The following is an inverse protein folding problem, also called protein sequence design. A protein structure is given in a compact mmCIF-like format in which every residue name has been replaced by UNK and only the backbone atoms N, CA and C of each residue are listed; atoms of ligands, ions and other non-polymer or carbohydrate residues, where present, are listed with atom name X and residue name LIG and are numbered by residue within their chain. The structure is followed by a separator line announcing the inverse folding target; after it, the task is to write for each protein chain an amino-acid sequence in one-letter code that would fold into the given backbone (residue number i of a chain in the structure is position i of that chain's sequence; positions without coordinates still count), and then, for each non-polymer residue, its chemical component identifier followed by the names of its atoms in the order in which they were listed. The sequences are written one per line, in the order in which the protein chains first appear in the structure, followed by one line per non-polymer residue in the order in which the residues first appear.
data_IF_484259025603
#
_entry.id   IF_484259025603
#
_cell.length_a   1.000
_cell.length_b   1.000
_cell.length_c   1.000
_cell.angle_alpha   90.00
_cell.angle_beta   90.00
_cell.angle_gamma   90.00
#
_symmetry.space_group_name_H-M   'P 1'
#
loop_
_entity.id
_entity.type
_entity.pdbx_description
1 polymer ?
#
# COMPACT_ATOMS: atom_id res chain seq x y z
N UNK A 1 -12.58 20.82 54.64
CA UNK A 1 -12.98 19.69 54.11
C UNK A 1 -11.37 18.96 53.22
N UNK A 2 -11.11 17.43 54.19
CA UNK A 2 -9.95 17.01 53.93
C UNK A 2 -9.43 16.67 52.27
N UNK A 3 -8.41 17.32 51.84
CA UNK A 3 -7.87 17.04 50.61
C UNK A 3 -6.49 15.57 50.77
N UNK A 4 -7.48 15.22 51.72
CA UNK A 4 -6.73 13.95 51.90
C UNK A 4 -7.29 12.80 50.60
N UNK A 5 -7.71 13.08 49.57
CA UNK A 5 -7.65 11.47 48.40
C UNK A 5 -6.92 10.63 49.03
N UNK A 6 -6.91 9.93 49.69
CA UNK A 6 -6.27 8.66 49.30
C UNK A 6 -5.12 8.22 48.28
N UNK A 7 -3.76 7.94 48.60
CA UNK A 7 -2.88 8.01 47.27
C UNK A 7 -2.90 6.87 46.42
N UNK A 8 -4.14 6.09 47.16
CA UNK A 8 -4.66 5.23 46.08
C UNK A 8 -5.52 5.24 45.28
N UNK A 9 -6.51 6.24 45.12
CA UNK A 9 -7.03 6.94 44.41
C UNK A 9 -6.52 7.16 42.66
N UNK A 10 -5.58 7.89 43.51
CA UNK A 10 -4.07 8.43 42.16
C UNK A 10 -3.62 7.22 41.54
N UNK A 11 -3.46 5.82 42.21
CA UNK A 11 -2.65 4.68 41.59
C UNK A 11 -3.83 4.06 41.29
N UNK A 12 -5.48 3.86 41.30
CA UNK A 12 -6.26 3.30 40.52
C UNK A 12 -6.21 4.50 39.27
N UNK A 13 -6.47 5.40 39.04
CA UNK A 13 -6.56 6.57 37.73
C UNK A 13 -5.01 6.48 37.21
N UNK A 14 -4.48 6.67 37.79
CA UNK A 14 -2.90 6.35 36.76
C UNK A 14 -2.96 5.34 36.17
N UNK A 15 -3.34 3.57 36.70
CA UNK A 15 -3.56 2.28 35.86
C UNK A 15 -4.81 2.51 35.26
N UNK A 16 -6.28 3.54 35.48
CA UNK A 16 -6.96 3.42 34.21
C UNK A 16 -6.23 3.90 32.84
N UNK A 17 -5.57 5.03 33.20
CA UNK A 17 -5.03 6.12 32.34
C UNK A 17 -4.02 5.10 30.91
N UNK A 18 -3.72 4.40 32.01
CA UNK A 18 -2.58 3.15 31.41
C UNK A 18 -3.26 2.62 30.32
N UNK A 19 -4.11 1.74 31.27
CA UNK A 19 -5.61 0.58 30.42
C UNK A 19 -5.80 1.74 28.88
N UNK A 20 -6.52 3.12 29.23
CA UNK A 20 -6.98 3.40 27.89
C UNK A 20 -5.78 4.10 26.70
N UNK A 21 -4.86 4.43 27.15
CA UNK A 21 -3.48 4.66 26.47
C UNK A 21 -2.81 3.43 25.66
N UNK A 22 -3.19 1.74 25.86
CA UNK A 22 -3.20 0.31 25.77
C UNK A 22 -4.63 0.64 24.24
N UNK A 23 -5.24 0.61 24.74
CA UNK A 23 -7.17 1.00 24.02
C UNK A 23 -6.61 1.87 22.58
N UNK A 24 -6.12 3.03 23.04
CA UNK A 24 -5.49 4.16 21.99
C UNK A 24 -4.60 3.45 21.48
N UNK A 25 -3.44 3.04 21.21
CA UNK A 25 -2.59 2.38 21.02
C UNK A 25 -3.15 1.07 19.62
N UNK A 26 -3.87 0.31 20.32
CA UNK A 26 -4.79 -0.71 19.52
C UNK A 26 -5.29 -0.58 18.19
N UNK A 27 -6.26 0.52 18.81
CA UNK A 27 -7.30 1.15 17.60
C UNK A 27 -6.63 2.00 16.54
N UNK A 28 -5.90 2.73 17.32
CA UNK A 28 -5.26 3.97 16.48
C UNK A 28 -4.06 3.56 15.35
N UNK A 29 -3.31 1.92 15.89
CA UNK A 29 -2.03 1.54 15.47
C UNK A 29 -0.66 2.49 16.04
N UNK A 30 -0.73 3.48 16.47
CA UNK A 30 0.01 4.48 17.36
C UNK A 30 1.07 3.38 17.76
N UNK A 31 2.20 3.72 17.82
CA UNK A 31 3.17 2.79 18.53
C UNK A 31 3.95 3.97 19.32
N UNK A 32 3.23 3.50 20.60
CA UNK A 32 3.55 4.35 22.04
C UNK A 32 4.20 3.08 22.82
N UNK A 33 6.02 3.95 23.48
CA UNK A 33 7.08 2.79 24.09
C UNK A 33 6.34 3.27 25.40
N UNK A 34 6.55 2.02 26.32
CA UNK A 34 6.28 1.83 27.77
C UNK A 34 6.94 2.93 28.60
N UNK A 35 7.99 3.60 28.48
CA UNK A 35 8.17 4.63 28.79
C UNK A 35 7.15 6.09 28.78
N UNK A 36 7.16 6.08 27.57
CA UNK A 36 5.82 7.50 27.01
C UNK A 36 4.47 7.32 27.71
N UNK A 37 4.06 5.97 27.69
CA UNK A 37 2.53 5.44 28.17
C UNK A 37 2.65 5.61 29.69
N UNK A 38 3.77 5.84 30.95
CA UNK A 38 3.91 5.93 32.33
C UNK A 38 4.34 7.48 31.79
N UNK A 39 4.99 8.10 31.32
CA UNK A 39 4.88 9.70 31.49
C UNK A 39 3.47 10.16 31.19
N UNK A 40 2.88 9.91 30.37
CA UNK A 40 1.74 10.65 30.13
C UNK A 40 0.56 10.21 31.01
N UNK A 41 0.63 9.32 31.07
CA UNK A 41 -0.52 8.36 32.21
C UNK A 41 0.12 9.46 34.13
N UNK A 42 1.08 9.87 34.32
CA UNK A 42 1.49 10.60 35.19
C UNK A 42 1.22 11.98 35.42
N UNK A 43 1.47 12.45 33.89
CA UNK A 43 0.96 13.80 33.74
C UNK A 43 -0.07 13.99 34.19
N UNK A 44 -1.44 13.02 33.38
CA UNK A 44 -2.51 13.37 33.58
C UNK A 44 -3.05 12.63 34.88
N UNK A 45 -2.49 12.12 35.37
CA UNK A 45 -2.83 12.10 37.03
C UNK A 45 -2.31 13.43 37.74
N UNK A 46 -1.53 13.65 37.83
CA UNK A 46 -1.16 15.05 38.58
C UNK A 46 -1.92 15.94 37.98
N UNK A 47 -2.12 16.78 36.64
CA UNK A 47 -3.48 17.28 36.37
C UNK A 47 -4.93 17.19 37.31
N UNK A 48 -5.16 15.73 37.27
CA UNK A 48 -6.22 15.19 37.88
C UNK A 48 -6.11 15.60 39.69
N UNK A 49 -5.05 15.63 40.20
CA UNK A 49 -4.82 15.69 41.63
C UNK A 49 -4.87 17.59 41.42
N UNK A 50 -4.14 18.29 40.77
CA UNK A 50 -4.03 19.63 40.82
C UNK A 50 -5.94 20.43 40.63
N UNK A 51 -6.28 19.88 39.36
CA UNK A 51 -7.54 20.56 38.84
C UNK A 51 -8.93 19.63 39.20
N UNK A 52 -8.42 18.60 40.57
CA UNK A 52 -9.82 17.73 40.66
C UNK A 52 -10.90 17.73 40.23
N UNK A 53 -12.20 19.04 40.59
CA UNK A 53 -13.37 19.37 40.23
C UNK A 53 -13.85 19.84 38.68
N UNK A 54 -12.49 20.36 38.44
CA UNK A 54 -12.55 20.40 36.63
C UNK A 54 -11.95 19.42 36.16
N UNK A 55 -11.23 18.59 36.67
CA UNK A 55 -11.00 17.91 35.63
C UNK A 55 -11.80 16.74 35.57
N UNK A 56 -12.48 16.32 36.58
CA UNK A 56 -13.66 15.45 36.19
C UNK A 56 -14.53 15.66 34.74
N UNK A 57 -14.50 16.87 34.18
CA UNK A 57 -15.39 17.46 33.46
C UNK A 57 -14.55 17.47 32.30
N UNK A 58 -13.06 17.62 32.29
CA UNK A 58 -12.42 17.67 30.91
C UNK A 58 -11.40 16.13 30.74
N UNK A 59 -11.96 15.56 31.84
CA UNK A 59 -11.11 13.92 31.42
C UNK A 59 -11.20 13.26 30.29
N UNK A 60 -12.51 12.98 29.80
CA UNK A 60 -12.72 12.55 28.19
C UNK A 60 -11.83 13.07 27.14
N UNK A 61 -11.50 14.37 27.04
CA UNK A 61 -10.62 15.35 26.39
C UNK A 61 -9.41 15.65 26.66
N UNK A 62 -9.07 14.05 27.43
CA UNK A 62 -7.24 14.83 27.63
C UNK A 62 -6.73 14.11 27.08
N UNK A 63 -6.86 13.50 26.31
CA UNK A 63 -6.26 12.44 25.18
C UNK A 63 -6.13 13.49 23.85
N UNK A 64 -6.99 14.41 23.41
CA UNK A 64 -7.38 15.40 22.63
C UNK A 64 -5.96 16.52 22.84
N UNK A 65 -5.72 16.65 24.19
CA UNK A 65 -4.81 17.44 24.35
C UNK A 65 -3.12 16.87 24.10
N UNK A 66 -3.25 15.74 24.24
CA UNK A 66 -2.21 14.54 23.97
C UNK A 66 -1.67 14.09 22.70
N UNK A 67 -2.68 14.00 21.99
CA UNK A 67 -2.61 13.84 20.69
C UNK A 67 -1.89 14.03 19.66
N UNK A 68 -1.48 15.94 19.33
CA UNK A 68 -0.85 17.32 19.07
C UNK A 68 0.83 16.52 19.10
N UNK A 69 1.24 15.92 20.27
CA UNK A 69 2.77 15.64 20.89
C UNK A 69 2.76 14.56 20.13
N UNK A 70 2.11 13.49 19.20
CA UNK A 70 2.58 12.56 18.30
C UNK A 70 2.61 13.15 16.78
N UNK A 71 3.41 12.91 16.33
CA UNK A 71 3.39 13.39 15.01
C UNK A 71 2.83 12.48 14.13
N UNK A 72 1.65 12.74 13.79
CA UNK A 72 0.70 11.83 13.20
C UNK A 72 -0.13 13.07 11.86
N UNK A 73 -0.46 12.24 11.07
CA UNK A 73 -0.46 12.86 9.89
C UNK A 73 -2.60 12.62 9.79
N UNK A 74 -3.09 12.52 11.14
CA UNK A 74 -4.12 12.44 11.21
C UNK A 74 -4.99 13.67 10.90
N UNK A 75 -6.42 13.66 9.99
CA UNK A 75 -7.20 14.98 10.09
C UNK A 75 -8.03 15.25 11.49
N UNK A 76 -8.52 16.51 11.13
CA UNK A 76 -9.50 16.67 12.89
C UNK A 76 -10.55 15.74 13.36
N UNK A 77 -11.25 14.78 12.73
CA UNK A 77 -12.01 14.04 12.55
C UNK A 77 -11.87 12.88 13.43
N UNK A 78 -10.16 12.30 12.66
CA UNK A 78 -9.65 11.53 13.24
C UNK A 78 -8.91 11.77 14.53
N UNK A 79 -8.13 13.04 14.95
CA UNK A 79 -7.52 12.98 16.09
C UNK A 79 -9.11 13.04 17.30
N UNK A 80 -10.38 13.58 16.64
CA UNK A 80 -11.72 14.20 17.46
C UNK A 80 -11.71 12.43 18.24
N UNK A 81 -11.61 11.35 17.09
CA UNK A 81 -12.27 10.01 16.95
C UNK A 81 -11.40 9.22 17.88
N UNK A 82 -10.38 9.34 18.12
CA UNK A 82 -9.05 8.04 18.69
C UNK A 82 -8.82 8.85 20.12
N UNK A 83 -9.16 10.42 20.08
CA UNK A 83 -9.01 11.09 21.42
C UNK A 83 -10.06 10.48 22.29
N UNK A 84 -11.11 10.63 22.12
CA UNK A 84 -12.27 10.14 22.65
C UNK A 84 -12.80 8.92 22.73
N UNK A 85 -12.63 8.12 21.85
CA UNK A 85 -13.17 6.45 21.95
C UNK A 85 -12.39 5.48 23.10
N UNK A 86 -11.17 5.90 23.66
CA UNK A 86 -10.70 5.04 24.84
C UNK A 86 -11.40 5.85 26.10
N UNK A 87 -12.00 6.85 25.96
CA UNK A 87 -12.86 7.31 27.28
C UNK A 87 -14.33 6.95 26.95
N UNK A 88 -14.59 6.78 26.11
CA UNK A 88 -16.33 5.93 25.89
C UNK A 88 -16.32 4.71 26.14
N UNK A 89 -15.53 4.02 25.72
CA UNK A 89 -14.99 2.31 26.01
C UNK A 89 -14.97 2.16 27.42
N UNK A 90 -13.90 3.13 28.55
CA UNK A 90 -13.78 2.89 29.31
C UNK A 90 -14.70 2.94 30.20
N UNK A 91 -15.79 4.43 30.45
CA UNK A 91 -16.49 4.81 31.14
C UNK A 91 -17.69 3.99 30.77
N UNK A 92 -17.81 3.51 29.52
CA UNK A 92 -19.14 2.90 29.46
C UNK A 92 -18.86 1.14 30.00
N UNK A 93 -17.52 0.13 29.70
CA UNK A 93 -17.50 -0.62 30.03
C UNK A 93 -17.25 -0.68 31.93
N UNK A 94 -16.86 -0.06 31.97
CA UNK A 94 -16.74 0.35 34.05
C UNK A 94 -18.26 0.71 34.73
N UNK A 95 -18.92 1.55 33.78
CA UNK A 95 -20.44 1.04 34.48
C UNK A 95 -21.51 -0.29 34.27
N UNK A 96 -20.75 -0.91 33.06
CA UNK A 96 -21.69 -1.99 32.78
C UNK A 96 -21.19 -3.25 33.84
N UNK A 97 -19.72 -3.14 33.85
CA UNK A 97 -19.51 -3.94 34.75
C UNK A 97 -19.74 -3.67 36.20
N UNK A 98 -19.82 -2.45 36.23
CA UNK A 98 -20.26 -2.11 37.87
C UNK A 98 -21.97 -2.59 37.90
N UNK A 99 -22.60 -2.21 36.98
CA UNK A 99 -24.13 -2.77 37.29
C UNK A 99 -24.20 -4.37 37.04
N UNK A 100 -23.47 -5.45 36.79
CA UNK A 100 -22.99 -6.59 36.71
C UNK A 100 -22.79 -6.97 37.99
N UNK A 101 -21.75 -6.41 38.74
CA UNK A 101 -21.15 -7.04 39.83
C UNK A 101 -22.11 -6.28 41.24
N UNK A 102 -22.54 -5.35 40.67
CA UNK A 102 -23.84 -4.72 41.37
C UNK A 102 -24.91 -6.00 41.91
N UNK A 103 -25.50 -6.25 40.78
CA UNK A 103 -27.11 -7.36 40.37
C UNK A 103 -26.76 -8.66 40.79
N UNK A 104 -25.38 -9.25 40.34
CA UNK A 104 -25.08 -10.72 40.47
C UNK A 104 -24.34 -10.88 41.26
N UNK A 105 -23.68 -9.79 42.10
CA UNK A 105 -22.63 -10.07 43.19
C UNK A 105 -23.27 -9.42 44.64
N UNK A 106 -23.57 -8.98 44.45
CA UNK A 106 -24.27 -7.98 45.23
C UNK A 106 -23.19 -7.12 45.75
N UNK A 107 -22.31 -6.89 45.04
CA UNK A 107 -21.21 -6.00 45.37
C UNK A 107 -20.64 -4.56 44.60
N UNK A 108 -20.86 -3.94 45.83
CA UNK A 108 -20.94 -1.64 45.46
C UNK A 108 -20.11 -1.57 45.89
N UNK A 109 -19.90 -0.28 45.97
CA UNK A 109 -19.01 0.72 46.30
C UNK A 109 -18.93 0.93 48.46
N UNK A 110 -20.21 1.10 48.50
CA UNK A 110 -20.72 0.80 50.01
C UNK A 110 -19.94 -0.33 50.75
N UNK A 111 -20.20 -1.74 49.90
CA UNK A 111 -19.18 -2.38 50.32
C UNK A 111 -18.16 -2.77 50.52
N UNK A 112 -17.62 -2.27 49.52
CA UNK A 112 -15.99 -2.78 49.46
C UNK A 112 -15.51 -1.29 49.32
N UNK A 113 -15.43 0.08 49.00
CA UNK A 113 -14.98 1.31 49.01
C UNK A 113 -13.75 1.02 47.89
N UNK A 114 -12.74 1.36 48.62
CA UNK A 114 -11.88 1.63 47.01
C UNK A 114 -11.71 0.41 46.31
N UNK A 115 -11.58 -1.05 47.19
CA UNK A 115 -11.59 -1.95 46.52
C UNK A 115 -12.13 -2.52 44.56
N UNK A 116 -13.67 -2.10 45.35
CA UNK A 116 -14.33 -1.80 44.49
C UNK A 116 -13.97 -1.10 43.04
N UNK A 117 -13.29 0.18 42.77
CA UNK A 117 -13.06 0.68 41.60
C UNK A 117 -11.23 0.20 40.98
N UNK A 118 -10.55 -0.69 42.37
CA UNK A 118 -9.70 -1.30 41.76
C UNK A 118 -10.41 -2.26 40.69
N UNK A 119 -11.29 -3.34 41.19
CA UNK A 119 -11.60 -4.77 40.51
C UNK A 119 -12.29 -4.07 39.25
N UNK A 120 -13.04 -3.04 39.36
CA UNK A 120 -13.39 -2.52 38.11
C UNK A 120 -12.63 -1.86 36.89
N UNK A 121 -11.62 -1.27 37.81
CA UNK A 121 -10.41 -1.03 36.45
C UNK A 121 -9.56 -2.38 36.05
N UNK A 122 -8.97 -3.21 37.01
CA UNK A 122 -8.84 -4.57 36.24
C UNK A 122 -9.55 -5.61 35.53
N UNK A 123 -10.68 -5.43 35.79
CA UNK A 123 -11.51 -6.26 34.87
C UNK A 123 -12.25 -5.21 33.37
N UNK A 124 -11.50 -4.22 33.19
CA UNK A 124 -11.30 -3.24 31.91
C UNK A 124 -11.13 -4.06 30.95
N UNK A 125 -9.47 -4.71 31.10
CA UNK A 125 -9.06 -5.45 30.01
C UNK A 125 -9.41 -7.02 29.97
N UNK A 126 -9.88 -7.82 30.49
CA UNK A 126 -10.56 -9.23 29.85
C UNK A 126 -11.80 -8.51 29.61
N UNK A 127 -12.79 -7.66 30.04
CA UNK A 127 -13.79 -7.25 29.47
C UNK A 127 -13.74 -6.46 27.87
N UNK A 128 -12.79 -6.07 27.93
CA UNK A 128 -12.54 -4.92 26.09
C UNK A 128 -11.85 -6.17 25.45
N UNK A 129 -11.25 -7.15 26.05
CA UNK A 129 -10.38 -7.89 24.90
C UNK A 129 -11.30 -9.18 24.14
N UNK A 130 -12.45 -9.61 25.48
CA UNK A 130 -13.70 -10.75 25.08
C UNK A 130 -14.57 -9.93 24.06
N UNK A 131 -15.06 -8.59 24.31
CA UNK A 131 -15.86 -7.66 23.56
C UNK A 131 -15.45 -7.91 22.41
N UNK A 132 -14.13 -7.17 21.80
CA UNK A 132 -13.91 -7.19 20.90
C UNK A 132 -13.82 -8.49 20.13
N UNK A 133 -12.78 -9.72 20.19
CA UNK A 133 -12.56 -10.96 20.30
C UNK A 133 -13.86 -11.24 19.94
N UNK A 134 -14.98 -11.61 20.69
CA UNK A 134 -16.17 -11.94 20.64
C UNK A 134 -17.14 -11.38 19.73
N UNK A 135 -16.97 -10.23 19.39
CA UNK A 135 -17.40 -9.56 18.33
C UNK A 135 -16.53 -9.62 16.67
N UNK A 136 -15.63 -10.44 17.07
CA UNK A 136 -15.07 -10.31 15.77
C UNK A 136 -14.56 -8.60 15.07
N UNK A 137 -14.17 -8.24 16.30
CA UNK A 137 -13.93 -6.57 15.07
C UNK A 137 -12.50 -7.03 15.49
N UNK A 138 -11.97 -6.37 14.27
CA UNK A 138 -11.03 -5.95 14.33
C UNK A 138 -10.10 -4.94 14.39
N UNK A 139 -9.62 -3.98 15.27
CA UNK A 139 -8.59 -3.09 15.43
C UNK A 139 -7.90 -2.97 14.07
N UNK A 140 -7.75 -3.26 12.94
CA UNK A 140 -7.08 -2.81 12.05
C UNK A 140 -8.42 -2.00 11.00
N UNK A 141 -9.46 -2.50 11.23
CA UNK A 141 -10.57 -2.41 10.50
C UNK A 141 -11.20 -0.73 11.03
N UNK A 142 -11.00 -0.22 12.07
CA UNK A 142 -11.15 0.76 12.54
C UNK A 142 -10.08 2.28 12.39
N UNK A 143 -8.58 1.20 11.75
CA UNK A 143 -7.62 2.16 11.21
C UNK A 143 -7.87 3.17 10.06
N UNK A 144 -8.79 3.89 9.79
CA UNK A 144 -9.53 4.97 9.36
C UNK A 144 -8.17 5.76 7.67
N UNK A 145 -8.26 4.97 6.53
CA UNK A 145 -7.39 5.40 5.38
C UNK A 145 -8.91 6.83 5.07
N UNK A 146 -8.68 8.22 5.42
CA UNK A 146 -9.80 8.93 5.17
C UNK A 146 -10.43 9.84 3.87
N UNK A 147 -9.72 9.02 3.10
CA UNK A 147 -9.95 9.37 1.74
C UNK A 147 -11.72 9.36 1.23
N UNK A 148 -12.34 8.31 1.46
CA UNK A 148 -13.59 7.96 1.05
C UNK A 148 -14.92 9.20 2.01
N UNK A 149 -15.63 9.45 1.06
CA UNK A 149 -16.16 10.67 2.00
C UNK A 149 -17.29 10.09 2.49
N UNK A 150 -17.70 8.91 2.35
CA UNK A 150 -18.74 7.98 3.12
C UNK A 150 -18.39 7.39 4.33
N UNK A 151 -16.94 7.58 4.73
CA UNK A 151 -16.60 7.29 5.44
C UNK A 151 -16.34 8.04 6.87
N UNK A 152 -15.97 9.63 6.07
CA UNK A 152 -15.87 10.90 6.84
C UNK A 152 -17.22 11.02 7.29
N UNK A 153 -18.48 10.97 6.67
CA UNK A 153 -19.46 11.03 7.36
C UNK A 153 -19.68 10.18 9.01
N UNK A 154 -19.79 8.87 8.37
CA UNK A 154 -19.85 7.86 9.56
C UNK A 154 -19.06 8.03 10.70
N UNK A 155 -17.79 8.79 10.73
CA UNK A 155 -16.68 9.30 11.85
C UNK A 155 -17.11 10.31 12.37
N UNK A 156 -18.02 11.43 11.60
CA UNK A 156 -18.24 12.55 12.07
C UNK A 156 -19.31 12.52 13.10
N UNK A 157 -20.15 11.73 12.39
CA UNK A 157 -21.73 10.83 13.42
C UNK A 157 -21.27 10.38 14.66
N UNK A 158 -20.04 9.45 14.44
CA UNK A 158 -19.39 8.82 16.03
C UNK A 158 -19.07 9.89 17.00
N UNK A 159 -18.33 10.84 16.35
CA UNK A 159 -18.14 12.38 16.95
C UNK A 159 -18.57 12.62 18.04
N UNK A 160 -19.75 13.43 17.37
CA UNK A 160 -21.00 13.81 17.70
C UNK A 160 -21.80 13.05 19.13
N UNK A 161 -21.85 11.71 18.64
CA UNK A 161 -22.39 11.09 19.45
C UNK A 161 -21.92 10.67 20.69
N UNK A 162 -20.54 10.36 20.39
CA UNK A 162 -19.36 10.94 21.65
C UNK A 162 -19.34 12.02 22.70
N UNK A 163 -19.74 13.04 21.89
CA UNK A 163 -19.89 14.41 22.35
C UNK A 163 -21.14 14.36 23.60
N UNK A 164 -22.46 14.14 22.54
CA UNK A 164 -23.78 13.79 23.15
C UNK A 164 -23.89 13.09 25.08
N UNK A 165 -23.17 11.74 24.27
CA UNK A 165 -22.74 10.42 25.39
C UNK A 165 -22.06 11.70 26.70
N UNK A 166 -20.74 12.06 26.76
CA UNK A 166 -20.23 12.21 27.93
C UNK A 166 -20.83 14.07 28.23
N UNK A 167 -21.98 14.50 27.82
CA UNK A 167 -22.35 15.83 28.05
C UNK A 167 -23.78 15.20 28.96
N UNK A 168 -24.37 14.15 28.63
CA UNK A 168 -25.35 13.44 29.40
C UNK A 168 -24.79 12.90 30.21
N UNK A 169 -23.99 12.18 30.37
CA UNK A 169 -23.43 11.54 31.98
C UNK A 169 -23.23 12.04 32.66
N UNK A 170 -22.37 13.54 32.03
CA UNK A 170 -21.70 14.60 33.05
C UNK A 170 -23.07 15.03 33.69
N UNK A 171 -23.96 15.77 32.61
CA UNK A 171 -25.19 16.33 33.50
C UNK A 171 -25.62 15.13 34.46
N UNK A 172 -25.92 14.62 34.34
CA UNK A 172 -26.75 13.03 35.14
C UNK A 172 -25.77 13.38 36.44
N UNK A 173 -24.63 13.34 36.78
CA UNK A 173 -23.77 12.98 37.48
C UNK A 173 -23.47 14.37 38.05
N UNK A 174 -24.20 15.70 37.50
CA UNK A 174 -24.06 16.84 38.22
C UNK A 174 -25.28 17.05 38.79
N UNK A 175 -26.22 16.42 38.81
CA UNK A 175 -27.47 16.73 39.18
C UNK A 175 -27.86 15.65 40.13
N UNK A 176 -27.33 14.49 40.26
CA UNK A 176 -27.23 13.82 41.47
C UNK A 176 -26.12 14.64 42.33
N UNK A 177 -25.09 15.26 42.12
CA UNK A 177 -24.18 15.73 43.03
C UNK A 177 -25.41 17.09 43.85
N UNK A 178 -26.18 17.62 42.95
CA UNK A 178 -26.73 18.67 43.61
C UNK A 178 -27.83 18.31 44.45
N UNK A 179 -28.20 17.09 44.27
CA UNK A 179 -29.73 16.24 45.17
C UNK A 179 -28.79 15.97 46.54
N UNK A 180 -28.00 15.46 45.99
CA UNK A 180 -27.13 15.04 47.50
C UNK A 180 -27.04 16.18 48.14
N UNK A 181 -26.33 17.00 47.56
CA UNK A 181 -26.16 18.59 48.58
C UNK A 181 -27.14 19.35 48.92
N UNK A 182 -28.85 18.65 48.11
CA UNK A 182 -29.67 19.12 48.91
C UNK A 182 -30.37 20.66 47.93
N UNK A 183 -29.65 20.95 46.81
CA UNK A 183 -29.69 22.23 46.19
C UNK A 183 -30.61 22.42 45.12
N UNK A 184 -31.40 20.59 44.74
CA UNK A 184 -32.17 20.90 44.23
C UNK A 184 -33.04 19.67 44.55
N UNK A 185 -34.01 19.75 43.97
CA UNK A 185 -35.19 18.10 44.53
C UNK A 185 -35.75 17.85 42.93
N UNK A 186 -35.23 16.29 42.42
CA UNK A 186 -36.14 16.00 41.30
C UNK A 186 -36.95 15.05 42.07
N UNK A 187 -38.18 14.35 41.24
CA UNK A 187 -38.79 13.81 41.15
C UNK A 187 -38.46 11.90 40.69
N UNK A 188 -37.06 12.00 40.02
CA UNK A 188 -36.62 11.01 39.36
C UNK A 188 -35.31 10.65 40.30
N UNK A 189 -34.60 9.48 40.00
CA UNK A 189 -33.34 9.18 39.86
C UNK A 189 -32.18 9.25 39.27
N UNK A 190 -31.48 10.27 39.20
CA UNK A 190 -30.28 10.21 38.30
C UNK A 190 -29.68 9.61 38.20
N UNK A 191 -29.24 8.40 39.17
CA UNK A 191 -28.09 7.18 39.00
C UNK A 191 -28.82 6.33 38.04
N UNK A 192 -30.56 5.72 38.30
CA UNK A 192 -31.18 5.04 37.41
C UNK A 192 -31.32 5.36 35.83
N UNK A 193 -31.55 6.62 35.82
CA UNK A 193 -31.46 7.60 34.40
C UNK A 193 -30.50 6.98 33.61
N UNK A 194 -28.90 7.63 34.57
CA UNK A 194 -27.87 7.32 33.19
C UNK A 194 -27.45 5.90 33.28
N UNK A 195 -27.97 5.12 33.91
CA UNK A 195 -28.08 3.86 33.76
C UNK A 195 -28.31 3.26 32.25
N UNK A 196 -29.63 3.23 32.48
CA UNK A 196 -30.74 3.22 31.04
C UNK A 196 -29.59 3.75 30.00
N UNK A 197 -29.38 4.91 30.29
CA UNK A 197 -29.16 5.31 28.84
C UNK A 197 -27.39 5.32 28.53
N UNK A 198 -26.66 4.96 29.42
CA UNK A 198 -25.34 3.74 29.13
C UNK A 198 -25.71 2.40 28.75
N UNK A 199 -26.70 1.99 28.91
CA UNK A 199 -27.20 0.54 28.43
C UNK A 199 -27.88 0.75 27.35
N UNK A 200 -28.67 1.85 26.69
CA UNK A 200 -28.63 2.28 25.13
C UNK A 200 -27.73 2.25 24.58
N UNK A 201 -27.20 3.26 24.87
CA UNK A 201 -26.05 3.89 24.53
C UNK A 201 -24.71 2.85 23.79
N UNK A 202 -25.04 1.81 24.65
CA UNK A 202 -23.81 0.40 24.51
C UNK A 202 -24.44 -0.26 23.02
N UNK A 203 -26.01 -0.35 23.55
CA UNK A 203 -26.29 -0.91 22.01
C UNK A 203 -26.47 -0.34 21.10
N UNK A 204 -26.53 0.73 20.92
CA UNK A 204 -26.05 1.84 19.49
C UNK A 204 -24.70 1.51 19.20
N UNK A 205 -23.59 2.08 20.07
CA UNK A 205 -22.54 1.76 19.89
C UNK A 205 -21.71 0.74 19.57
N UNK A 206 -22.13 -0.18 19.75
CA UNK A 206 -22.09 -2.15 19.44
C UNK A 206 -22.54 -1.94 17.81
N UNK A 207 -23.35 -1.67 17.46
CA UNK A 207 -24.31 -1.81 16.40
C UNK A 207 -23.40 -0.82 15.02
N UNK A 208 -23.29 0.79 16.02
CA UNK A 208 -22.10 1.26 14.97
C UNK A 208 -21.17 0.82 14.74
N UNK A 209 -20.32 -0.33 15.84
CA UNK A 209 -18.91 -0.86 15.21
C UNK A 209 -19.14 -1.85 14.25
N UNK A 210 -20.12 -2.41 14.37
CA UNK A 210 -20.75 -3.60 13.85
C UNK A 210 -20.59 -3.18 12.30
N UNK A 211 -21.42 -2.28 12.34
CA UNK A 211 -21.99 -1.77 10.53
C UNK A 211 -20.05 -1.48 10.14
N UNK A 212 -19.67 -0.58 10.67
CA UNK A 212 -18.73 -0.01 10.37
C UNK A 212 -17.35 -1.12 10.04
N UNK A 213 -17.14 -2.32 11.03
CA UNK A 213 -17.11 -3.50 10.72
C UNK A 213 -16.87 -4.30 9.51
N UNK A 214 -18.33 -4.18 8.99
CA UNK A 214 -19.04 -5.05 7.72
C UNK A 214 -18.73 -4.09 6.81
N UNK A 215 -18.86 -3.29 6.83
CA UNK A 215 -18.72 -1.44 5.66
C UNK A 215 -17.31 -2.02 5.16
N UNK A 216 -16.41 -1.87 6.28
CA UNK A 216 -15.22 -1.65 6.06
C UNK A 216 -14.41 -3.12 5.34
N UNK A 217 -15.04 -4.25 5.89
CA UNK A 217 -15.05 -5.44 5.04
C UNK A 217 -15.45 -5.99 3.83
N UNK A 218 -16.46 -5.11 3.83
CA UNK A 218 -17.07 -5.31 2.05
C UNK A 218 -16.81 -4.56 1.22
N UNK A 219 -15.67 -3.00 1.33
CA UNK A 219 -14.92 -2.47 0.91
C UNK A 219 -13.81 -3.22 0.55
N UNK A 220 -12.79 -3.94 1.46
CA UNK A 220 -11.97 -4.77 0.93
C UNK A 220 -12.27 -5.98 0.42
N UNK A 221 -13.02 -6.81 0.46
CA UNK A 221 -13.37 -7.95 -0.13
C UNK A 221 -13.78 -7.29 -1.98
N UNK A 222 -13.91 -6.16 -2.17
CA UNK A 222 -14.53 -5.34 -3.29
C UNK A 222 -12.83 -5.34 -3.90
N UNK A 223 -12.27 -4.29 -3.15
CA UNK A 223 -10.58 -4.10 -4.01
C UNK A 223 -10.07 -5.68 -4.15
N UNK A 224 -9.93 -6.66 -2.93
CA UNK A 224 -9.54 -7.71 -3.73
C UNK A 224 -10.26 -8.79 -5.08
N UNK A 225 -11.06 -8.51 -4.79
CA UNK A 225 -12.08 -9.07 -6.47
C UNK A 225 -11.52 -8.36 -7.65
N UNK A 226 -11.82 -6.88 -7.77
CA UNK A 226 -11.34 -6.05 -8.67
C UNK A 226 -9.69 -6.20 -9.07
N UNK A 227 -8.66 -6.79 -7.98
CA UNK A 227 -7.40 -7.07 -8.19
C UNK A 227 -7.61 -8.43 -8.38
N UNK A 228 -8.13 -9.37 -8.47
CA UNK A 228 -8.08 -10.36 -9.21
C UNK A 228 -8.93 -10.74 -10.72
N UNK A 229 -9.98 -9.94 -10.70
CA UNK A 229 -10.28 -9.59 -12.11
C UNK A 229 -9.52 -8.86 -13.28
N UNK A 230 -8.06 -8.19 -12.75
CA UNK A 230 -7.34 -7.73 -13.33
C UNK A 230 -6.28 -8.67 -13.17
N UNK A 231 -5.98 -9.25 -12.74
CA UNK A 231 -5.30 -10.37 -12.98
C UNK A 231 -5.78 -11.74 -13.77
N UNK A 232 -7.18 -12.07 -13.76
CA UNK A 232 -7.95 -12.58 -15.02
C UNK A 232 -7.78 -12.29 -16.30
N UNK A 233 -7.75 -11.08 -16.18
CA UNK A 233 -7.76 -10.41 -17.54
C UNK A 233 -6.32 -10.14 -18.38
N UNK A 234 -5.28 -10.26 -17.32
CA UNK A 234 -3.89 -10.45 -17.77
C UNK A 234 -3.66 -11.50 -18.27
N UNK A 235 -3.83 -12.47 -17.36
CA UNK A 235 -3.65 -13.86 -17.65
C UNK A 235 -4.00 -14.22 -19.05
N UNK A 236 -5.30 -13.70 -19.33
CA UNK A 236 -6.20 -14.18 -20.31
C UNK A 236 -5.43 -13.49 -22.23
N UNK A 237 -4.84 -12.50 -21.56
CA UNK A 237 -4.31 -11.57 -22.55
C UNK A 237 -2.98 -12.52 -23.06
N UNK A 238 -2.39 -12.82 -21.88
CA UNK A 238 -1.21 -14.23 -22.23
C UNK A 238 -1.17 -14.98 -22.99
N UNK A 239 -2.30 -15.84 -22.44
CA UNK A 239 -2.63 -17.29 -22.97
C UNK A 239 -3.37 -16.77 -24.75
N UNK A 240 -3.42 -15.77 -25.09
CA UNK A 240 -4.08 -15.42 -26.15
C UNK A 240 -2.61 -15.24 -27.71
N UNK A 241 -1.80 -14.57 -26.61
CA UNK A 241 -0.21 -14.22 -27.65
C UNK A 241 0.20 -15.44 -27.31
N UNK A 242 0.21 -15.95 -26.69
CA UNK A 242 0.95 -17.53 -26.47
C UNK A 242 0.36 -18.32 -27.46
N UNK A 243 -1.31 -18.58 -28.19
CA UNK A 243 -2.00 -19.00 -28.65
C UNK A 243 -1.18 -18.41 -29.96
N UNK A 244 -1.41 -17.38 -30.47
CA UNK A 244 -1.08 -16.71 -31.65
C UNK A 244 0.48 -17.26 -31.55
N UNK A 245 1.67 -17.32 -31.11
CA UNK A 245 2.80 -17.46 -31.30
C UNK A 245 2.53 -19.31 -32.01
N UNK A 246 2.24 -19.94 -31.12
CA UNK A 246 2.01 -21.55 -31.53
C UNK A 246 1.26 -21.50 -32.74
N UNK A 247 0.34 -21.00 -33.42
CA UNK A 247 -0.37 -20.65 -35.04
C UNK A 247 0.89 -20.25 -36.12
N UNK A 248 1.75 -19.16 -35.43
CA UNK A 248 2.76 -18.79 -36.34
C UNK A 248 3.83 -19.91 -36.93
N UNK A 249 4.59 -20.48 -35.59
CA UNK A 249 4.99 -21.47 -35.26
C UNK A 249 4.60 -22.87 -36.26
N UNK A 250 3.28 -22.99 -36.30
CA UNK A 250 2.71 -24.39 -36.33
C UNK A 250 2.63 -23.86 -38.11
N UNK A 251 2.47 -22.32 -38.60
CA UNK A 251 2.31 -22.37 -40.30
C UNK A 251 3.72 -22.51 -40.60
N UNK A 252 4.66 -21.73 -39.66
CA UNK A 252 6.22 -21.93 -40.41
C UNK A 252 6.49 -23.21 -40.72
N UNK A 253 6.60 -24.48 -39.39
CA UNK A 253 6.75 -25.46 -39.82
C UNK A 253 5.70 -26.81 -41.15
N UNK A 254 4.93 -26.07 -41.20
CA UNK A 254 4.11 -26.34 -42.53
C UNK A 254 4.61 -25.82 -43.91
N UNK A 255 5.11 -24.79 -43.60
CA UNK A 255 5.68 -24.18 -45.26
C UNK A 255 6.69 -24.57 -45.04
N UNK A 256 7.80 -24.69 -43.99
CA UNK A 256 9.17 -25.35 -44.17
C UNK A 256 9.09 -26.97 -44.42
N UNK A 257 8.23 -27.85 -44.10
CA UNK A 257 8.14 -29.31 -44.47
C UNK A 257 7.66 -29.30 -45.74
N UNK A 258 6.81 -28.05 -46.42
CA UNK A 258 6.47 -28.29 -47.64
C UNK A 258 7.58 -28.01 -49.15
N UNK A 259 8.07 -26.93 -48.56
CA UNK A 259 9.49 -26.59 -49.00
C UNK A 259 10.77 -28.08 -49.48
N UNK A 260 11.09 -28.61 -48.49
CA UNK A 260 11.61 -29.75 -48.34
C UNK A 260 11.06 -31.24 -48.68
N UNK A 261 9.60 -31.23 -48.69
CA UNK A 261 9.57 -32.25 -49.67
C UNK A 261 9.08 -32.32 -51.12
N UNK A 262 9.26 -30.41 -51.63
CA UNK A 262 9.48 -30.38 -52.97
C UNK A 262 11.29 -30.08 -53.54
N UNK A 263 11.63 -30.03 -52.67
CA UNK A 263 13.35 -30.10 -52.71
C UNK A 263 13.84 -31.67 -52.82
N UNK A 264 13.28 -32.30 -51.99
CA UNK A 264 13.33 -33.92 -52.37
C UNK A 264 12.69 -34.76 -53.59
N UNK A 265 12.12 -34.29 -53.29
CA UNK A 265 11.13 -34.83 -55.15
C UNK A 265 12.23 -33.62 -56.21
N UNK A 266 12.33 -32.75 -56.24
CA UNK A 266 13.45 -32.56 -57.85
C UNK A 266 15.32 -33.38 -57.48
N UNK A 267 15.59 -33.25 -56.55
CA UNK A 267 16.52 -34.23 -55.79
C UNK A 267 16.54 -35.29 -56.93
N UNK A 268 14.90 -35.82 -56.51
CA UNK A 268 15.20 -37.68 -57.24
C UNK A 268 14.90 -37.59 -58.48
N UNK A 269 14.37 -36.72 -59.23
CA UNK A 269 13.77 -36.06 -60.21
C UNK A 269 15.12 -36.00 -61.46
N UNK A 270 16.35 -36.02 -60.19
CA UNK A 270 17.32 -34.73 -61.10
C UNK A 270 17.04 -33.84 -61.96
N UNK A 271 15.99 -32.87 -61.67
CA UNK A 271 15.74 -31.81 -62.12
C UNK A 271 16.31 -30.61 -61.40
N UNK A 272 17.48 -30.60 -62.26
CA UNK A 272 18.77 -29.29 -61.52
C UNK A 272 17.97 -27.89 -61.71
N UNK A 273 16.81 -27.70 -62.42
CA UNK A 273 16.65 -26.12 -63.02
C UNK A 273 15.17 -26.27 -61.89
N UNK A 274 14.34 -27.13 -61.58
CA UNK A 274 13.66 -27.02 -59.99
C UNK A 274 14.56 -26.77 -59.17
N UNK A 275 16.01 -27.48 -58.96
CA UNK A 275 16.41 -27.28 -57.39
C UNK A 275 16.87 -25.91 -57.49
N UNK A 276 17.32 -25.44 -58.38
CA UNK A 276 17.80 -23.90 -58.34
C UNK A 276 16.57 -22.88 -58.21
N UNK A 277 15.09 -23.34 -58.59
CA UNK A 277 14.52 -22.05 -58.84
C UNK A 277 13.87 -22.45 -57.06
N UNK A 278 13.51 -23.37 -56.43
CA UNK A 278 13.40 -23.40 -55.04
C UNK A 278 14.12 -23.10 -54.25
N UNK A 279 15.68 -23.07 -54.57
CA UNK A 279 16.85 -22.64 -54.07
C UNK A 279 16.84 -21.32 -54.08
N UNK A 280 16.53 -20.50 -55.04
CA UNK A 280 16.52 -19.60 -55.26
C UNK A 280 14.83 -18.50 -54.27
N UNK A 281 14.25 -19.37 -54.20
CA UNK A 281 12.96 -19.33 -53.94
C UNK A 281 12.94 -18.78 -52.36
N UNK A 282 12.99 -20.27 -52.02
CA UNK A 282 14.10 -19.76 -50.34
C UNK A 282 14.85 -18.97 -49.59
N UNK A 283 16.58 -18.98 -50.13
CA UNK A 283 16.92 -17.83 -50.03
C UNK A 283 16.74 -16.29 -50.43
N UNK A 284 15.43 -15.61 -51.84
CA UNK A 284 15.32 -14.95 -51.95
C UNK A 284 13.99 -14.11 -50.74
N UNK A 285 13.13 -15.40 -50.16
CA UNK A 285 12.67 -15.27 -49.40
C UNK A 285 13.14 -15.23 -48.22
N UNK A 286 14.44 -15.68 -47.60
CA UNK A 286 14.88 -16.09 -46.87
C UNK A 286 15.69 -14.71 -46.50
N UNK A 287 16.18 -13.71 -47.69
CA UNK A 287 17.22 -12.80 -47.78
C UNK A 287 16.02 -11.50 -47.19
N UNK A 288 15.01 -11.67 -47.76
CA UNK A 288 14.25 -10.53 -47.16
C UNK A 288 13.25 -10.66 -46.14
N UNK A 289 13.24 -12.12 -45.07
CA UNK A 289 12.53 -11.96 -44.30
C UNK A 289 13.92 -12.28 -43.05
N UNK A 290 15.09 -12.22 -43.68
CA UNK A 290 16.34 -12.85 -42.55
C UNK A 290 17.25 -11.03 -42.22
N UNK A 291 17.23 -10.62 -43.53
CA UNK A 291 17.81 -9.02 -43.36
C UNK A 291 16.73 -7.94 -42.71
N UNK A 292 15.34 -8.11 -42.57
CA UNK A 292 14.37 -7.71 -41.98
C UNK A 292 14.41 -7.71 -40.68
N UNK A 293 15.74 -7.89 -39.53
CA UNK A 293 15.68 -7.60 -37.98
C UNK A 293 14.92 -8.94 -37.61
N UNK A 294 14.56 -9.95 -38.00
CA UNK A 294 13.67 -11.26 -37.25
C UNK A 294 15.00 -12.07 -36.63
N UNK A 295 16.56 -12.18 -37.28
CA UNK A 295 17.71 -12.80 -36.49
C UNK A 295 17.74 -11.59 -35.34
N UNK A 296 17.56 -10.37 -35.38
CA UNK A 296 18.05 -10.08 -34.08
C UNK A 296 17.42 -10.45 -33.02
N UNK A 297 15.91 -10.42 -32.84
CA UNK A 297 15.10 -11.16 -31.87
C UNK A 297 15.43 -12.34 -32.00
N UNK A 298 16.01 -13.41 -32.65
CA UNK A 298 16.49 -14.76 -32.24
C UNK A 298 17.72 -14.42 -31.32
N UNK A 299 18.23 -13.63 -31.55
CA UNK A 299 19.08 -13.05 -30.19
C UNK A 299 19.18 -13.27 -28.86
N UNK A 300 17.68 -13.02 -28.96
CA UNK A 300 17.12 -12.52 -27.17
C UNK A 300 17.10 -14.06 -26.75
N UNK A 301 17.28 -15.39 -27.51
CA UNK A 301 17.11 -16.64 -26.91
C UNK A 301 18.05 -17.20 -26.23
N UNK A 302 19.04 -15.74 -26.10
CA UNK A 302 20.65 -16.15 -25.21
C UNK A 302 20.40 -15.61 -23.88
N UNK A 303 18.99 -15.03 -23.45
CA UNK A 303 18.88 -14.34 -22.36
C UNK A 303 17.96 -15.40 -21.63
N UNK A 304 18.97 -15.86 -20.33
CA UNK A 304 17.97 -16.73 -19.74
C UNK A 304 17.17 -16.94 -18.95
N UNK A 305 16.64 -15.61 -18.28
CA UNK A 305 15.39 -15.17 -17.45
C UNK A 305 14.19 -15.23 -18.59
N UNK A 306 13.31 -15.57 -18.45
CA UNK A 306 12.31 -15.58 -19.18
C UNK A 306 10.90 -14.03 -19.55
N UNK A 307 11.63 -13.84 -18.16
CA UNK A 307 10.32 -12.04 -17.96
C UNK A 307 11.52 -11.22 -18.51
N UNK A 308 12.68 -11.34 -18.53
CA UNK A 308 13.34 -9.76 -19.30
C UNK A 308 12.84 -10.66 -20.82
N UNK A 309 13.47 -11.89 -21.08
CA UNK A 309 13.36 -12.02 -22.87
C UNK A 309 11.89 -11.66 -22.98
N UNK A 310 10.55 -11.91 -22.51
CA UNK A 310 9.24 -11.04 -22.70
C UNK A 310 9.23 -9.87 -22.82
N UNK A 311 9.55 -9.21 -21.93
CA UNK A 311 9.97 -7.36 -21.82
C UNK A 311 10.25 -7.40 -23.48
N UNK A 312 11.77 -7.28 -23.66
CA UNK A 312 12.26 -7.19 -24.74
C UNK A 312 11.68 -7.74 -26.21
N UNK A 313 11.33 -9.00 -25.95
CA UNK A 313 10.50 -8.73 -27.22
C UNK A 313 9.34 -8.36 -27.74
N UNK A 314 8.61 -7.96 -26.46
CA UNK A 314 7.28 -7.07 -27.07
C UNK A 314 7.74 -5.88 -27.26
N UNK A 315 8.70 -5.05 -26.49
CA UNK A 315 9.44 -3.46 -26.69
C UNK A 315 9.98 -3.44 -28.69
N UNK A 316 10.64 -4.94 -28.84
CA UNK A 316 11.26 -5.11 -29.97
C UNK A 316 10.36 -5.31 -31.33
N UNK A 317 8.86 -5.53 -30.79
CA UNK A 317 7.94 -5.57 -31.65
C UNK A 317 6.82 -4.57 -31.62
N UNK A 318 6.83 -4.20 -30.65
CA UNK A 318 6.57 -2.54 -30.97
C UNK A 318 7.35 -1.55 -31.77
N UNK A 319 8.70 -1.45 -31.50
CA UNK A 319 9.46 -1.08 -32.33
C UNK A 319 9.33 -1.14 -33.34
N UNK A 320 9.37 -2.66 -34.42
CA UNK A 320 8.57 -3.03 -35.43
C UNK A 320 7.89 -2.48 -36.12
N UNK A 321 6.77 -2.80 -35.42
CA UNK A 321 5.35 -1.90 -35.82
C UNK A 321 5.28 -0.16 -35.90
N UNK A 322 6.08 -0.13 -35.62
CA UNK A 322 5.96 1.48 -35.39
C UNK A 322 7.35 1.98 -36.84
N UNK A 323 7.77 0.68 -37.45
CA UNK A 323 9.02 1.24 -38.58
C UNK A 323 10.26 1.58 -38.12
N UNK A 324 10.60 1.35 -36.69
CA UNK A 324 11.51 1.63 -36.17
C UNK A 324 12.74 0.21 -36.84
N UNK A 325 13.96 0.54 -37.33
CA UNK A 325 15.02 -0.82 -37.23
C UNK A 325 15.51 -0.79 -35.98
N UNK A 326 15.86 -2.28 -36.02
CA UNK A 326 16.58 -2.80 -34.65
C UNK A 326 17.42 -3.74 -34.67
N UNK A 327 18.44 -3.34 -34.21
CA UNK A 327 19.71 -4.39 -33.74
C UNK A 327 19.75 -5.11 -32.38
N UNK A 328 20.08 -6.31 -32.34
CA UNK A 328 20.18 -6.93 -30.79
C UNK A 328 21.41 -7.63 -30.98
N UNK A 329 22.07 -7.66 -29.76
CA UNK A 329 23.70 -8.11 -29.45
C UNK A 329 23.73 -8.32 -28.47
N UNK A 330 23.33 -9.92 -28.41
CA UNK A 330 23.39 -10.77 -27.15
C UNK A 330 24.03 -12.07 -27.86
N UNK A 331 25.41 -12.02 -27.53
CA UNK A 331 26.17 -13.38 -28.53
C UNK A 331 26.55 -14.39 -27.55
N UNK A 332 26.64 -14.27 -26.47
CA UNK A 332 26.55 -15.10 -25.35
C UNK A 332 25.41 -15.28 -24.57
N UNK A 333 24.88 -16.82 -23.72
CA UNK A 333 24.12 -16.80 -22.68
C UNK A 333 24.31 -16.21 -21.56
N UNK A 334 23.54 -15.32 -21.25
CA UNK A 334 23.21 -14.08 -19.91
C UNK A 334 22.00 -14.63 -18.95
N UNK A 335 22.52 -14.28 -17.53
CA UNK A 335 21.60 -14.09 -16.79
C UNK A 335 21.73 -12.77 -16.15
N UNK A 336 20.53 -12.56 -15.34
CA UNK A 336 19.93 -10.95 -14.96
C UNK A 336 21.35 -10.72 -13.93
N UNK A 337 21.50 -9.21 -13.81
CA UNK A 337 22.32 -8.61 -12.46
C UNK A 337 22.07 -9.28 -11.64
N UNK A 338 22.64 -9.33 -10.67
CA UNK A 338 22.25 -9.41 -8.68
C UNK A 338 21.68 -7.70 -8.61
N UNK A 339 20.54 -8.02 -8.72
CA UNK A 339 19.19 -6.66 -8.72
C UNK A 339 18.52 -7.44 -8.47
N UNK A 340 16.79 -7.17 -7.99
CA UNK A 340 15.71 -7.61 -7.96
C UNK A 340 15.22 -7.85 -9.47
N UNK A 341 14.90 -8.69 -10.03
CA UNK A 341 14.47 -8.74 -11.10
C UNK A 341 13.06 -7.60 -11.52
N UNK A 342 12.18 -7.31 -10.79
CA UNK A 342 11.20 -6.51 -10.98
C UNK A 342 11.57 -4.95 -10.70
N UNK A 343 12.76 -4.46 -10.36
CA UNK A 343 13.95 -3.30 -10.90
C UNK A 343 14.10 -3.42 -11.81
N UNK A 344 15.03 -4.34 -12.48
CA UNK A 344 15.73 -4.84 -13.67
C UNK A 344 15.02 -4.80 -14.92
N UNK A 345 13.54 -5.19 -15.10
CA UNK A 345 12.66 -5.09 -15.74
C UNK A 345 12.37 -3.89 -15.97
N UNK A 346 12.22 -3.49 -14.72
CA UNK A 346 11.20 -1.69 -14.61
C UNK A 346 12.54 -0.86 -15.51
N UNK A 347 14.05 -1.00 -15.18
CA UNK A 347 14.72 -0.28 -15.92
C UNK A 347 14.65 -0.21 -17.33
N UNK A 348 15.21 -1.50 -17.97
CA UNK A 348 14.51 -1.90 -19.09
C UNK A 348 13.55 -1.22 -19.76
N UNK A 349 12.29 -1.65 -19.36
CA UNK A 349 11.43 -1.26 -19.75
C UNK A 349 10.95 0.87 -20.25
N UNK A 350 11.61 0.87 -19.01
CA UNK A 350 11.95 2.79 -19.35
C UNK A 350 13.02 3.23 -20.10
N UNK A 351 13.97 2.65 -19.95
CA UNK A 351 14.76 2.75 -21.43
C UNK A 351 14.31 2.54 -22.58
N UNK A 352 13.82 1.49 -22.93
CA UNK A 352 13.27 0.92 -24.26
C UNK A 352 12.28 1.92 -24.52
N UNK A 353 11.30 2.50 -23.46
CA UNK A 353 10.54 3.44 -24.05
C UNK A 353 10.67 4.57 -24.43
N UNK A 354 11.55 4.93 -23.69
CA UNK A 354 12.75 6.32 -23.98
C UNK A 354 12.96 5.84 -25.94
N UNK A 355 13.91 5.17 -25.56
CA UNK A 355 13.91 5.20 -27.04
C UNK A 355 13.52 4.87 -28.08
N UNK A 356 12.10 3.85 -28.00
CA UNK A 356 11.28 3.71 -28.96
C UNK A 356 10.82 5.02 -29.18
N UNK A 357 10.36 5.85 -28.42
CA UNK A 357 9.81 7.53 -28.54
C UNK A 357 10.17 8.72 -29.01
N UNK A 358 11.91 8.28 -29.05
CA UNK A 358 12.88 9.02 -29.80
C UNK A 358 12.72 9.01 -31.31
N UNK A 359 12.97 7.30 -31.58
CA UNK A 359 13.63 6.83 -32.66
C UNK A 359 12.07 6.80 -33.54
N UNK A 360 11.13 6.94 -33.32
CA UNK A 360 9.69 7.16 -33.79
C UNK A 360 9.42 8.22 -34.62
N UNK A 361 10.52 9.55 -34.26
CA UNK A 361 10.29 11.07 -34.37
C UNK A 361 11.12 10.94 -35.62
N UNK A 362 12.34 9.78 -35.87
CA UNK A 362 13.60 10.69 -37.11
C UNK A 362 13.21 9.41 -38.26
N UNK A 363 13.17 10.09 -39.17
CA UNK A 363 12.67 9.31 -40.53
C UNK A 363 13.27 8.15 -40.80
N UNK A 364 14.46 7.69 -40.02
CA UNK A 364 15.33 6.70 -40.29
C UNK A 364 15.85 6.03 -39.09
N UNK A 365 14.33 6.10 -38.13
CA UNK A 365 14.43 5.66 -36.65
C UNK A 365 15.01 4.00 -36.43
N UNK A 366 16.25 3.78 -35.53
CA UNK A 366 17.15 2.71 -35.30
C UNK A 366 17.36 2.73 -34.08
N UNK A 367 17.17 1.39 -33.35
CA UNK A 367 17.10 0.83 -31.75
C UNK A 367 18.35 0.42 -31.67
N UNK A 368 19.47 0.19 -31.35
CA UNK A 368 20.51 -1.03 -31.11
C UNK A 368 20.79 -1.21 -29.31
N UNK A 369 20.01 -2.60 -28.94
CA UNK A 369 20.06 -3.25 -28.03
C UNK A 369 21.30 -4.29 -27.59
N UNK A 370 22.08 -3.91 -26.73
CA UNK A 370 23.17 -4.97 -26.87
C UNK A 370 23.44 -5.14 -25.49
N UNK A 371 23.31 -7.05 -24.70
CA UNK A 371 23.72 -7.33 -23.18
C UNK A 371 24.73 -8.22 -23.50
N UNK A 372 25.86 -7.87 -22.51
CA UNK A 372 26.89 -8.63 -22.52
C UNK A 372 27.93 -8.52 -21.53
N UNK A 373 28.49 -9.84 -21.26
CA UNK A 373 29.47 -9.96 -19.58
C UNK A 373 31.00 -9.45 -20.25
N UNK A 374 31.69 -8.79 -19.77
CA UNK A 374 33.17 -8.51 -19.38
C UNK A 374 33.52 -8.75 -18.27
N UNK A 375 34.39 -9.47 -18.08
CA UNK A 375 35.26 -9.96 -17.30
C UNK A 375 34.02 -10.22 -15.69
N UNK A 376 34.10 -9.36 -14.69
CA UNK A 376 32.98 -9.35 -13.42
C UNK A 376 31.91 -8.08 -13.54
N UNK A 377 31.28 -8.03 -15.25
CA UNK A 377 30.69 -7.19 -15.84
C UNK A 377 29.95 -7.41 -16.76
N UNK A 378 28.45 -6.95 -16.00
CA UNK A 378 27.20 -7.27 -16.88
C UNK A 378 26.65 -5.87 -17.89
N UNK A 379 27.04 -5.35 -18.86
CA UNK A 379 26.74 -4.64 -19.60
C UNK A 379 25.66 -4.68 -20.60
N UNK A 380 24.57 -3.75 -20.14
CA UNK A 380 23.52 -3.14 -21.00
C UNK A 380 23.40 -1.76 -21.82
N UNK A 381 23.47 -2.29 -22.90
CA UNK A 381 23.95 -0.78 -23.75
C UNK A 381 21.94 -0.59 -24.56
N UNK A 382 21.53 0.50 -24.80
CA UNK A 382 20.28 1.20 -25.46
C UNK A 382 20.89 1.97 -26.10
N UNK A 383 20.75 2.02 -27.21
CA UNK A 383 21.52 3.31 -28.37
C UNK A 383 19.96 3.63 -29.20
N UNK A 384 19.90 4.41 -29.26
CA UNK A 384 18.23 5.11 -30.27
C UNK A 384 18.96 6.18 -30.88
N UNK A 385 18.44 6.49 -32.39
CA UNK A 385 18.32 7.78 -32.94
C UNK A 385 17.76 8.71 -32.61
N UNK A 386 18.19 10.54 -32.91
CA UNK A 386 17.58 11.47 -32.68
C UNK A 386 16.95 12.21 -33.23
N UNK A 387 16.60 13.10 -33.14
CA UNK A 387 16.08 14.06 -33.94
C UNK A 387 17.13 15.44 -33.78
N UNK A 388 17.71 15.69 -32.83
CA UNK A 388 18.43 16.39 -32.34
C UNK A 388 20.16 16.01 -32.86
N UNK A 389 20.97 16.48 -33.26
CA UNK A 389 22.26 16.48 -33.22
C UNK A 389 22.97 16.00 -32.00
N UNK A 390 22.55 16.70 -30.78
CA UNK A 390 22.97 16.34 -29.38
C UNK A 390 22.13 16.95 -28.56
N UNK A 391 21.45 15.76 -27.36
CA UNK A 391 20.89 15.99 -26.27
C UNK A 391 21.65 16.70 -25.82
N UNK A 392 21.03 17.55 -24.67
CA UNK A 392 21.20 17.79 -23.68
C UNK A 392 21.09 16.88 -22.24
N UNK A 393 22.10 16.06 -21.68
CA UNK A 393 22.19 14.91 -20.63
C UNK A 393 22.55 15.45 -19.08
N UNK A 394 22.48 16.71 -19.49
CA UNK A 394 22.83 17.08 -17.46
C UNK A 394 22.11 17.24 -16.75
N UNK A 395 20.55 17.43 -17.09
CA UNK A 395 18.95 17.25 -15.93
C UNK A 395 18.15 16.56 -16.11
N UNK A 396 18.56 15.24 -17.36
CA UNK A 396 17.76 14.28 -17.26
C UNK A 396 17.43 12.93 -16.82
N UNK A 397 17.78 12.75 -15.02
CA UNK A 397 17.61 12.27 -14.50
C UNK A 397 17.34 13.01 -13.17
N UNK A 398 16.47 14.75 -13.27
CA UNK A 398 16.23 15.15 -12.47
C UNK A 398 14.50 15.29 -12.44
N UNK A 399 13.76 14.95 -11.13
CA UNK A 399 12.21 14.33 -11.15
C UNK A 399 11.75 16.02 -12.06
N UNK A 400 10.94 15.40 -13.08
CA UNK A 400 10.04 16.54 -13.82
C UNK A 400 10.14 16.77 -15.11
N UNK A 401 11.79 16.83 -15.05
CA UNK A 401 12.28 17.51 -16.39
C UNK A 401 11.83 16.46 -17.80
N UNK A 402 11.26 17.10 -18.56
CA UNK A 402 11.12 16.52 -19.47
C UNK A 402 11.08 17.43 -21.11
N UNK A 403 11.67 17.27 -22.19
CA UNK A 403 11.74 17.64 -23.49
C UNK A 403 10.25 17.30 -24.06
N UNK A 404 8.83 16.84 -23.84
CA UNK A 404 7.82 15.83 -24.35
C UNK A 404 6.39 16.41 -23.48
N UNK A 405 6.60 17.66 -22.81
CA UNK A 405 5.16 18.20 -22.16
C UNK A 405 5.04 17.81 -20.70
N UNK A 406 4.09 18.31 -20.07
CA UNK A 406 3.59 18.32 -18.64
C UNK A 406 2.94 17.14 -18.32
N UNK A 407 3.72 16.48 -17.32
CA UNK A 407 2.97 14.84 -17.25
C UNK A 407 4.07 13.70 -17.29
N UNK A 408 5.54 14.25 -17.99
CA UNK A 408 6.32 13.18 -18.23
C UNK A 408 7.22 14.09 -17.80
N UNK A 409 8.51 12.48 -17.68
CA UNK A 409 9.98 13.11 -17.06
C UNK A 409 10.10 12.48 -15.87
N UNK A 410 9.26 11.32 -15.49
CA UNK A 410 9.63 10.87 -14.03
C UNK A 410 10.11 8.76 -14.56
N UNK A 411 10.44 8.90 -15.98
CA UNK A 411 10.98 7.56 -15.75
C UNK A 411 12.29 7.67 -15.68
N UNK A 412 13.37 8.60 -15.86
CA UNK A 412 15.11 8.08 -15.97
C UNK A 412 15.58 8.77 -14.50
N UNK A 413 14.40 9.76 -14.11
CA UNK A 413 14.22 9.91 -12.33
C UNK A 413 13.93 8.47 -11.40
N UNK A 414 13.36 7.90 -11.97
CA UNK A 414 12.76 6.28 -11.09
C UNK A 414 13.88 5.72 -11.44
N UNK A 415 15.14 5.25 -12.71
CA UNK A 415 15.55 4.59 -13.15
C UNK A 415 16.82 4.66 -11.91
N UNK A 416 17.41 6.14 -11.78
CA UNK A 416 18.63 6.96 -10.85
C UNK A 416 17.57 7.09 -9.52
N UNK A 417 16.68 6.79 -9.32
CA UNK A 417 16.41 6.35 -7.69
C UNK A 417 16.21 4.60 -7.30
N UNK A 418 16.54 3.91 -8.20
CA UNK A 418 16.59 2.52 -7.69
C UNK A 418 18.18 2.17 -8.52
N UNK A 419 18.46 2.62 -8.88
CA UNK A 419 20.27 2.45 -8.98
C UNK A 419 20.62 3.24 -7.91
N UNK A 420 20.51 4.18 -7.03
CA UNK A 420 20.82 4.83 -5.92
C UNK A 420 21.09 3.98 -4.44
N UNK A 421 20.06 2.99 -5.12
CA UNK A 421 20.29 1.62 -4.05
C UNK A 421 21.08 0.65 -3.98
N UNK A 422 22.02 0.86 -5.14
CA UNK A 422 22.55 -0.55 -5.59
C UNK A 422 24.16 0.41 -5.91
N UNK A 423 25.08 0.17 -4.93
CA UNK A 423 26.35 1.23 -4.80
C UNK A 423 26.87 0.73 -6.18
N UNK A 424 27.03 -0.54 -6.50
CA UNK A 424 28.16 -1.16 -7.48
C UNK A 424 27.53 -1.10 -9.32
N UNK A 425 26.40 -0.09 -9.03
CA UNK A 425 25.73 -0.14 -10.52
C UNK A 425 25.46 1.29 -10.92
N UNK A 426 26.14 1.27 -12.25
CA UNK A 426 25.67 2.90 -12.84
C UNK A 426 25.37 2.63 -14.40
N UNK A 427 25.01 4.19 -14.46
CA UNK A 427 24.30 4.37 -15.44
C UNK A 427 24.93 5.68 -16.06
N UNK A 428 25.76 5.09 -17.64
CA UNK A 428 26.07 6.55 -18.29
C UNK A 428 25.51 6.85 -19.49
N UNK A 429 25.37 8.53 -20.21
CA UNK A 429 24.18 8.85 -21.03
C UNK A 429 25.44 9.67 -21.88
N UNK A 430 25.46 9.22 -23.04
CA UNK A 430 26.19 9.72 -23.87
C UNK A 430 24.80 10.39 -24.98
N UNK A 431 24.98 11.80 -25.72
CA UNK A 431 24.67 11.88 -26.81
C UNK A 431 25.46 12.78 -27.99
N UNK A 432 25.47 12.19 -28.95
CA UNK A 432 26.18 12.99 -30.13
C UNK A 432 26.23 12.71 -31.63
N UNK A 433 25.90 13.08 -32.56
CA UNK A 433 25.93 12.69 -33.76
C UNK A 433 24.03 12.02 -33.88
N UNK A 434 23.32 12.49 -33.87
CA UNK A 434 22.16 12.35 -33.91
C UNK A 434 21.87 10.51 -32.88
N UNK A 435 22.92 10.64 -31.89
CA UNK A 435 22.58 9.03 -31.42
C UNK A 435 22.41 9.76 -30.26
N UNK A 436 21.75 8.40 -29.63
CA UNK A 436 21.48 9.00 -27.59
C UNK A 436 21.86 7.46 -26.95
N UNK A 437 23.00 7.38 -26.60
CA UNK A 437 23.42 5.96 -26.05
C UNK A 437 23.10 5.94 -24.30
N UNK A 438 22.80 4.96 -23.68
CA UNK A 438 22.48 4.60 -22.00
C UNK A 438 23.14 3.40 -21.94
N UNK A 439 24.42 3.77 -21.08
CA UNK A 439 24.81 2.03 -21.03
C UNK A 439 25.09 2.01 -18.98
N UNK A 440 24.25 0.90 -18.93
CA UNK A 440 24.23 0.52 -17.23
C UNK A 440 25.57 -0.57 -17.04
N UNK A 441 25.95 -0.22 -16.41
CA UNK A 441 27.15 -1.54 -16.16
C UNK A 441 26.87 -2.10 -14.67
N UNK A 442 26.68 -3.40 -14.46
CA UNK A 442 26.06 -3.98 -13.01
C UNK A 442 27.82 -4.70 -12.91
N UNK A 443 28.11 -4.62 -11.62
CA UNK A 443 29.59 -4.92 -10.88
C UNK A 443 29.02 -6.24 -10.03
N UNK A 444 29.05 -7.63 -10.68
CA UNK A 444 28.49 -8.44 -9.95
C UNK A 444 29.53 -8.99 -8.64
#
# INVERSE_FOLDING_TARGET
MNIFISPFYDTVFFIDMLIRLMILQQISGLFLSKKKKCLIASCLTVCQIILYDIYLLLEPFSFLIVIPFFKTNWNGTQKLFYGLLPFVIGDMFQRIISLYLRFVFQLDYFSLGLFFDIILTLLLIPFYTLFFKGLRIEAKYLKVDTLDSDFKNIFLSLNISFIVYFLFVRTTVLIERWVEMKVIAVNWDPYYVRTNIVLLYFVLFTASLLYLNYRNKEKQDKEIQELKDKQLADLGRYSRHVESLYKEIRSFRHDYTNILVSLNEAIKDEDIVAIRSIYHEVIADTDRKFYDGKYDIARLSNIQNPAVKSLLSSKMLEAQKKGISISVEVDAEIEPPDLELIEFITILSILLDNAIDAAEQCTNGNIVFAYFQEDDRKIVVVENTTVEDKVSTSHIFEYGHSTKGDNRGIGLANVKTILDNYPKFSISTNSSNHRFVQELVFLD
#
